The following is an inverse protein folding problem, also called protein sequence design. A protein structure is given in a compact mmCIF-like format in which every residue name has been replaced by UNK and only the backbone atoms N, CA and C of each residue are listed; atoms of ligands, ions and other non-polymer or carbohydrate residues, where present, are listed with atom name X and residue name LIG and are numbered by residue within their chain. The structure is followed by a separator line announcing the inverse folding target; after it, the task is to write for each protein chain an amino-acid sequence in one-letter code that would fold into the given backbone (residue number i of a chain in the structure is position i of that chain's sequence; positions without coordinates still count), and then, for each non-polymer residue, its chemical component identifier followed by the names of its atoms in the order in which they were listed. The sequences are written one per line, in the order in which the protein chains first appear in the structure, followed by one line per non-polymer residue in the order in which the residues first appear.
data_IF_234180002925
#
_entry.id   IF_234180002925
#
_cell.length_a   1.000
_cell.length_b   1.000
_cell.length_c   1.000
_cell.angle_alpha   90.00
_cell.angle_beta   90.00
_cell.angle_gamma   90.00
#
_symmetry.space_group_name_H-M   'P 1'
#
loop_
_entity.id
_entity.type
_entity.pdbx_description
1 polymer ?
#
# COMPACT_ATOMS: atom_id res chain seq x y z
N UNK A 1 -15.68 9.17 -20.86
CA UNK A 1 -14.25 9.81 -19.93
C UNK A 1 -13.89 8.71 -19.51
N UNK A 2 -12.65 9.13 -19.32
CA UNK A 2 -11.15 8.20 -18.92
C UNK A 2 -11.05 8.25 -17.57
N UNK A 3 -11.24 6.95 -16.79
CA UNK A 3 -11.47 7.12 -15.42
C UNK A 3 -10.20 6.70 -14.57
N UNK A 4 -9.28 7.36 -13.84
CA UNK A 4 -8.13 7.26 -13.60
C UNK A 4 -7.90 7.03 -12.23
N UNK A 5 -7.43 5.99 -11.11
CA UNK A 5 -7.13 5.93 -9.63
C UNK A 5 -5.48 6.11 -9.59
N UNK A 6 -5.56 6.96 -8.56
CA UNK A 6 -4.41 6.86 -7.96
C UNK A 6 -4.15 5.56 -6.80
N UNK A 7 -3.21 5.04 -6.75
CA UNK A 7 -3.08 3.60 -5.83
C UNK A 7 -2.23 3.90 -5.18
N UNK A 8 -1.86 4.36 -3.79
CA UNK A 8 -1.48 4.13 -2.58
C UNK A 8 -1.45 2.83 -1.50
N UNK A 9 0.01 2.80 -0.95
CA UNK A 9 -0.22 1.13 0.03
C UNK A 9 0.96 1.58 1.07
N UNK A 10 0.25 1.33 2.59
CA UNK A 10 1.51 1.09 3.05
C UNK A 10 2.31 2.41 3.37
N UNK A 11 1.38 3.64 3.76
CA UNK A 11 1.69 4.78 3.99
C UNK A 11 2.52 4.32 5.32
N UNK A 12 2.26 4.21 6.64
CA UNK A 12 2.85 3.93 7.71
C UNK A 12 3.41 5.40 8.24
N UNK A 13 2.29 5.99 8.33
CA UNK A 13 2.64 6.92 8.88
C UNK A 13 3.45 8.71 8.46
N UNK A 14 4.33 8.48 7.24
CA UNK A 14 5.78 8.63 6.90
C UNK A 14 4.20 9.80 6.08
N UNK A 15 4.17 11.44 6.27
CA UNK A 15 3.75 12.43 5.69
C UNK A 15 4.31 12.65 4.37
N UNK A 16 5.89 12.70 5.13
CA UNK A 16 6.51 13.24 3.82
C UNK A 16 6.34 12.38 2.54
N UNK A 17 6.45 11.44 2.31
CA UNK A 17 6.40 10.31 1.64
C UNK A 17 4.72 10.60 0.75
N UNK A 18 3.92 10.63 1.39
CA UNK A 18 2.54 10.53 1.31
C UNK A 18 2.13 12.30 0.36
N UNK A 19 2.93 13.23 1.14
CA UNK A 19 2.45 14.78 0.16
C UNK A 19 3.61 14.87 -0.82
N UNK A 20 4.81 13.88 -1.09
CA UNK A 20 5.42 14.26 -2.00
C UNK A 20 5.19 13.26 -3.41
N UNK A 21 3.97 12.37 -2.71
CA UNK A 21 3.14 11.05 -4.15
C UNK A 21 2.02 12.46 -4.26
N UNK A 22 1.46 12.82 -3.52
CA UNK A 22 0.51 13.78 -3.89
C UNK A 22 0.53 14.70 -4.91
N UNK A 23 2.00 15.60 -4.53
CA UNK A 23 2.25 16.41 -5.08
C UNK A 23 2.52 16.06 -6.66
N UNK A 24 3.27 14.84 -6.53
CA UNK A 24 3.95 14.48 -8.11
C UNK A 24 2.95 14.01 -8.92
N UNK A 25 1.86 13.54 -8.65
CA UNK A 25 0.82 12.41 -9.17
C UNK A 25 -0.52 13.43 -9.12
N UNK A 26 -0.63 14.38 -8.38
CA UNK A 26 -1.51 15.24 -8.86
C UNK A 26 -1.84 15.74 -9.86
N UNK A 27 -3.26 15.95 -10.01
CA UNK A 27 -3.84 15.88 -11.36
C UNK A 27 -3.92 14.69 -12.44
N UNK A 28 -3.14 13.45 -12.30
CA UNK A 28 -2.82 12.39 -12.66
C UNK A 28 -3.85 12.12 -12.78
N UNK A 29 -5.11 11.58 -11.59
CA UNK A 29 -5.73 10.86 -11.15
C UNK A 29 -7.20 11.93 -11.53
N UNK A 30 -8.27 11.24 -11.38
CA UNK A 30 -9.74 11.52 -10.71
C UNK A 30 -9.87 10.94 -9.46
N UNK A 31 -9.74 9.74 -9.03
CA UNK A 31 -10.03 9.12 -7.63
C UNK A 31 -8.66 8.57 -6.87
N UNK A 32 -8.72 8.10 -6.11
CA UNK A 32 -7.90 7.69 -4.95
C UNK A 32 -8.14 6.35 -4.69
N UNK A 33 -7.92 5.26 -4.59
CA UNK A 33 -7.95 3.79 -3.87
C UNK A 33 -6.85 4.29 -2.38
N UNK A 34 -7.39 3.46 -1.95
CA UNK A 34 -5.72 3.31 -0.18
C UNK A 34 -5.82 1.67 -0.13
N UNK A 35 -4.85 1.18 -0.24
CA UNK A 35 -5.04 -0.12 0.26
C UNK A 35 -4.15 -0.96 1.83
N UNK A 36 -4.57 0.26 2.28
CA UNK A 36 -4.00 0.09 3.78
C UNK A 36 -2.55 -0.04 4.41
N UNK A 37 -2.66 0.16 5.75
CA UNK A 37 -1.28 0.43 6.23
C UNK A 37 -1.28 1.96 6.56
N UNK A 38 -2.49 2.28 6.85
CA UNK A 38 -2.29 3.90 6.86
C UNK A 38 -1.33 4.40 8.10
N UNK A 39 -0.79 3.85 8.65
CA UNK A 39 -0.06 3.74 10.32
C UNK A 39 0.58 2.79 10.79
N UNK A 40 1.17 3.29 11.45
CA UNK A 40 2.30 1.93 11.56
C UNK A 40 4.12 2.90 11.14
N UNK A 41 5.04 2.38 12.26
CA UNK A 41 5.88 2.50 11.95
C UNK A 41 6.87 3.84 11.64
N UNK A 42 6.08 5.01 11.28
CA UNK A 42 5.97 6.02 11.10
C UNK A 42 6.12 7.31 12.15
N UNK A 43 6.20 8.33 12.12
CA UNK A 43 5.74 9.49 13.24
C UNK A 43 4.72 10.43 12.95
N UNK A 44 3.95 9.93 11.82
CA UNK A 44 3.03 11.35 12.17
C UNK A 44 1.77 10.45 11.58
N UNK A 45 1.40 9.47 12.43
CA UNK A 45 0.17 8.42 12.03
C UNK A 45 -1.37 9.06 12.21
N UNK A 46 -1.95 10.84 13.19
CA UNK A 46 -2.74 11.92 12.98
C UNK A 46 -2.61 12.40 11.50
N UNK A 47 -1.67 12.38 11.15
CA UNK A 47 -1.40 13.43 9.78
C UNK A 47 -1.93 12.67 8.66
N UNK A 48 -1.02 11.79 8.65
CA UNK A 48 -1.73 11.09 7.72
C UNK A 48 -2.79 10.41 7.53
N UNK A 49 -3.57 10.09 8.78
CA UNK A 49 -5.08 9.90 8.60
C UNK A 49 -6.23 10.79 8.00
N UNK A 50 -5.58 12.25 8.74
CA UNK A 50 -6.18 13.53 8.62
C UNK A 50 -6.28 13.54 7.06
N UNK A 51 -5.05 13.51 6.67
CA UNK A 51 -4.27 13.81 5.20
C UNK A 51 -5.32 12.94 4.01
N UNK A 52 -5.50 11.55 4.51
CA UNK A 52 -6.04 10.36 3.52
C UNK A 52 -7.49 10.76 3.94
N UNK A 53 -8.26 11.24 4.80
CA UNK A 53 -9.77 11.47 4.60
C UNK A 53 -9.86 12.77 4.09
N UNK A 54 -8.84 13.93 4.09
CA UNK A 54 -9.48 15.15 3.05
C UNK A 54 -8.65 14.58 1.68
N UNK A 55 -8.97 13.89 1.47
CA UNK A 55 -8.44 13.23 -0.04
C UNK A 55 -9.99 13.12 -0.81
N UNK A 56 -10.73 12.56 0.23
CA UNK A 56 -12.11 11.78 -0.09
C UNK A 56 -12.36 11.09 -0.93
N UNK A 57 -11.16 9.68 -0.25
CA UNK A 57 -10.85 8.60 -1.86
C UNK A 57 -11.83 7.90 -2.07
N UNK A 58 -11.99 7.15 -3.26
CA UNK A 58 -12.99 6.39 -3.69
C UNK A 58 -12.93 5.22 -2.81
N UNK A 59 -12.09 4.41 -2.18
CA UNK A 59 -11.91 3.34 -1.54
C UNK A 59 -10.80 3.37 -0.81
N UNK A 60 -11.05 2.79 0.87
CA UNK A 60 -10.06 3.13 1.65
C UNK A 60 -10.17 1.44 2.34
N UNK A 61 -9.21 0.55 2.38
CA UNK A 61 -9.51 -0.23 3.30
C UNK A 61 -8.33 -0.76 4.07
N UNK A 62 -8.54 -1.25 5.37
CA UNK A 62 -7.23 -1.60 6.23
C UNK A 62 -6.59 -2.26 5.92
N UNK A 63 -5.24 -2.12 6.53
CA UNK A 63 -4.23 -3.06 6.70
C UNK A 63 -4.19 -3.68 7.91
N UNK A 64 -2.96 -4.27 8.67
CA UNK A 64 -2.93 -5.23 9.75
C UNK A 64 -2.23 -4.02 10.99
N UNK A 65 -1.45 -3.30 10.45
CA UNK A 65 -1.19 -2.46 11.35
C UNK A 65 -2.19 -1.13 11.62
N UNK A 66 -3.34 -1.15 10.60
CA UNK A 66 -4.53 0.10 11.07
C UNK A 66 -5.73 -0.82 11.66
N UNK A 67 -5.41 -2.36 11.81
CA UNK A 67 -6.24 -3.22 12.90
C UNK A 67 -5.46 -3.22 14.62
N UNK A 68 -4.52 -3.25 14.31
CA UNK A 68 -4.01 -3.22 15.62
C UNK A 68 -4.05 -1.86 16.59
N UNK A 69 -3.31 -0.66 15.39
CA UNK A 69 -3.72 0.93 15.83
C UNK A 69 -5.13 1.22 16.33
N UNK A 70 -6.00 0.39 15.93
CA UNK A 70 -7.14 0.84 16.01
C UNK A 70 -7.69 0.05 17.28
N UNK A 71 -7.68 -1.25 17.94
CA UNK A 71 -7.60 -2.17 18.60
C UNK A 71 -8.53 -2.98 18.60
N UNK A 72 -8.49 -3.43 17.15
CA UNK A 72 -9.42 -4.78 16.44
C UNK A 72 -8.74 -5.89 17.09
N UNK A 73 -6.98 -5.69 17.19
CA UNK A 73 -6.41 -6.63 16.84
C UNK A 73 -5.13 -6.36 18.26
N UNK A 74 -4.22 -7.71 18.76
CA UNK A 74 -3.37 -7.09 19.55
C UNK A 74 -1.87 -7.18 19.17
N UNK A 75 -1.79 -7.45 17.71
CA UNK A 75 -0.43 -7.23 17.00
C UNK A 75 0.58 -8.32 17.73
N UNK A 76 -0.24 -9.35 18.49
CA UNK A 76 1.24 -10.71 19.22
C UNK A 76 1.25 -11.39 18.02
N UNK A 77 1.12 -11.50 16.89
CA UNK A 77 1.61 -12.20 15.64
C UNK A 77 2.91 -11.26 14.73
N UNK A 78 2.95 -9.74 15.82
CA UNK A 78 4.25 -9.02 14.75
C UNK A 78 5.47 -9.41 15.52
N UNK A 79 6.38 -8.87 15.19
CA UNK A 79 7.81 -8.95 15.58
C UNK A 79 8.10 -7.62 16.40
N UNK A 80 9.04 -7.75 17.43
CA UNK A 80 8.91 -6.70 18.27
C UNK A 80 9.22 -5.16 17.97
N UNK A 81 9.83 -4.77 16.56
CA UNK A 81 10.19 -4.02 16.53
C UNK A 81 8.56 -3.33 15.63
N UNK A 82 8.05 -4.03 14.96
CA UNK A 82 6.54 -3.54 14.58
C UNK A 82 5.55 -3.84 15.69
N UNK A 83 5.47 -4.35 16.76
CA UNK A 83 4.96 -4.32 17.65
C UNK A 83 5.12 -3.15 18.54
N UNK A 84 6.04 -2.48 18.60
CA UNK A 84 6.18 -1.47 20.00
C UNK A 84 6.11 -0.37 18.83
N UNK A 85 6.56 -0.44 17.56
CA UNK A 85 5.96 1.15 16.55
C UNK A 85 4.10 1.08 16.43
N UNK A 86 3.50 0.06 16.45
CA UNK A 86 2.48 0.23 16.47
C UNK A 86 1.55 -0.07 17.71
N UNK A 87 2.12 -0.32 18.67
CA UNK A 87 1.61 0.49 20.00
C UNK A 87 1.74 1.82 20.57
N UNK A 88 3.23 2.43 20.00
CA UNK A 88 3.10 3.68 19.94
C UNK A 88 1.84 4.44 19.42
N UNK A 89 2.05 4.03 18.29
CA UNK A 89 0.76 4.44 17.37
C UNK A 89 -0.54 4.87 18.02
N UNK A 90 -0.85 3.49 18.45
CA UNK A 90 -2.15 3.22 19.20
C UNK A 90 -2.19 4.31 20.06
N UNK A 91 -1.26 4.55 21.06
CA UNK A 91 -1.61 5.62 21.99
C UNK A 91 -1.70 7.04 21.29
N UNK A 92 -0.13 7.44 20.51
CA UNK A 92 -0.61 8.35 19.57
C UNK A 92 -1.66 9.10 18.54
N UNK A 93 -2.36 7.92 18.68
CA UNK A 93 -3.68 8.43 17.81
C UNK A 93 -4.74 9.27 18.56
N UNK A 94 -5.51 10.60 17.90
CA UNK A 94 -6.85 10.94 18.59
C UNK A 94 -7.74 9.83 18.43
N UNK A 95 -8.79 9.85 19.47
CA UNK A 95 -9.75 9.39 19.67
C UNK A 95 -10.64 9.23 18.02
N UNK A 96 -10.60 10.06 17.62
CA UNK A 96 -11.40 10.50 16.23
C UNK A 96 -10.35 9.90 15.04
N UNK A 97 -9.37 9.80 14.92
CA UNK A 97 -8.21 9.38 14.02
C UNK A 97 -8.60 7.45 14.24
N UNK A 98 -8.63 6.88 15.22
CA UNK A 98 -9.09 5.84 16.10
C UNK A 98 -10.34 5.45 15.33
N UNK A 99 -11.27 5.83 16.03
CA UNK A 99 -12.38 5.25 15.45
C UNK A 99 -12.96 5.26 14.16
N UNK A 100 -11.75 6.54 13.33
CA UNK A 100 -11.97 6.46 11.95
C UNK A 100 -11.32 4.79 11.32
N UNK A 101 -10.03 4.25 11.37
CA UNK A 101 -9.43 3.34 11.49
C UNK A 101 -10.29 1.63 12.07
N UNK A 102 -11.17 1.94 12.88
CA UNK A 102 -11.93 0.73 13.48
C UNK A 102 -13.12 0.65 11.96
N UNK A 103 -13.39 1.75 11.47
CA UNK A 103 -14.12 1.35 10.82
C UNK A 103 -14.26 1.17 9.15
N UNK A 104 -13.22 1.18 9.21
CA UNK A 104 -12.38 1.21 7.84
C UNK A 104 -12.52 -0.63 6.91
N UNK A 105 -13.22 -1.13 5.89
CA UNK A 105 -13.37 -2.52 5.77
C UNK A 105 -12.24 -3.06 5.28
N UNK A 106 -12.34 -4.41 5.81
CA UNK A 106 -11.10 -5.15 5.04
C UNK A 106 -11.16 -5.54 3.27
N UNK A 107 -10.20 -6.10 3.16
CA UNK A 107 -10.11 -6.21 1.42
C UNK A 107 -10.69 -8.20 1.40
N UNK A 108 -10.41 -8.75 0.24
CA UNK A 108 -11.01 -7.62 -0.68
C UNK A 108 -12.21 -7.11 -1.16
N UNK A 109 -11.98 -5.62 -1.82
CA UNK A 109 -13.40 -4.83 -2.34
C UNK A 109 -12.99 -4.89 -3.46
N UNK A 110 -14.67 -5.23 -4.52
CA UNK A 110 -14.55 -4.34 -5.58
C UNK A 110 -14.70 -2.94 -5.32
N UNK A 111 -13.80 -2.44 -7.28
CA UNK A 111 -13.51 -1.28 -7.26
C UNK A 111 -14.44 -0.84 -8.86
N UNK A 112 -14.53 -1.52 -9.19
CA UNK A 112 -15.54 -1.76 -10.60
C UNK A 112 -14.97 -3.09 -11.47
N UNK A 113 -15.80 -3.01 -12.40
CA UNK A 113 -15.96 -4.50 -12.72
C UNK A 113 -14.50 -5.12 -13.36
N UNK A 114 -13.43 -4.18 -13.37
CA UNK A 114 -11.79 -4.74 -13.65
C UNK A 114 -10.95 -4.90 -12.56
N UNK A 115 -11.38 -4.07 -11.38
CA UNK A 115 -10.35 -3.90 -10.49
C UNK A 115 -10.80 -4.09 -8.93
N UNK A 116 -10.25 -5.09 -8.31
CA UNK A 116 -10.79 -5.25 -6.77
C UNK A 116 -9.44 -4.88 -6.04
N UNK A 117 -9.15 -4.35 -4.85
CA UNK A 117 -8.02 -4.14 -4.20
C UNK A 117 -8.29 -4.96 -2.89
N UNK A 118 -7.35 -5.69 -1.99
CA UNK A 118 -6.73 -6.14 -0.83
C UNK A 118 -5.34 -5.44 -0.21
N UNK A 119 -5.53 -5.53 0.78
CA UNK A 119 -4.38 -5.49 1.75
C UNK A 119 -3.43 -6.62 1.19
N UNK A 120 -3.16 -7.84 2.42
CA UNK A 120 -2.13 -8.89 1.24
C UNK A 120 -3.06 -9.93 0.17
N UNK A 121 -3.91 -10.69 0.54
CA UNK A 121 -4.07 -11.58 -0.90
C UNK A 121 -5.58 -11.39 -0.28
N UNK A 122 -6.37 -11.84 -1.62
CA UNK A 122 -7.83 -11.85 -1.55
C UNK A 122 -8.58 -12.58 -0.74
N UNK A 123 -7.50 -13.87 -0.25
CA UNK A 123 -8.07 -14.85 0.58
C UNK A 123 -8.08 -14.44 1.87
N UNK A 124 -6.92 -13.85 2.32
CA UNK A 124 -6.94 -13.49 3.48
C UNK A 124 -5.98 -12.31 3.79
N UNK A 125 -6.58 -11.35 4.53
CA UNK A 125 -5.76 -9.88 4.52
C UNK A 125 -4.58 -10.00 5.52
N UNK A 126 -4.36 -10.69 6.04
CA UNK A 126 -2.78 -10.22 7.00
C UNK A 126 -2.04 -11.39 5.92
N UNK A 127 -2.29 -11.97 4.96
CA UNK A 127 -1.22 -13.06 4.22
C UNK A 127 -0.15 -12.41 3.32
N UNK A 128 0.80 -12.73 3.57
CA UNK A 128 1.82 -12.42 2.28
C UNK A 128 1.62 -13.03 1.16
N UNK A 129 2.14 -12.30 0.19
CA UNK A 129 2.27 -12.98 -1.10
C UNK A 129 3.30 -13.13 -1.75
N UNK A 130 4.45 -14.02 -1.36
CA UNK A 130 5.95 -14.33 -1.54
C UNK A 130 6.31 -15.24 -3.05
N UNK A 131 5.35 -16.02 -2.93
CA UNK A 131 5.92 -17.14 -4.64
C UNK A 131 4.83 -16.98 -4.82
N UNK A 132 4.84 -18.43 -6.28
CA UNK A 132 4.22 -18.39 -7.59
C UNK A 132 3.20 -19.38 -7.39
N UNK A 133 2.80 -20.30 -5.65
CA UNK A 133 1.88 -20.86 -5.16
C UNK A 133 1.14 -19.95 -4.08
N UNK A 134 1.51 -18.82 -3.80
CA UNK A 134 0.66 -17.71 -2.81
C UNK A 134 -0.48 -17.07 -4.54
N UNK A 135 0.76 -16.85 -5.30
CA UNK A 135 0.18 -16.03 -6.39
C UNK A 135 -1.10 -16.43 -7.26
N UNK A 136 -0.77 -18.30 -7.38
CA UNK A 136 -2.17 -18.83 -7.85
C UNK A 136 -2.98 -18.63 -7.20
N UNK A 137 -3.02 -19.46 -5.81
CA UNK A 137 -4.11 -19.38 -4.99
C UNK A 137 -4.93 -17.47 -5.22
N UNK A 138 -3.97 -16.58 -4.94
CA UNK A 138 -5.10 -15.33 -5.12
C UNK A 138 -5.13 -15.28 -6.47
N UNK A 139 -4.91 -15.78 -7.57
CA UNK A 139 -5.74 -15.77 -8.88
C UNK A 139 -6.87 -16.36 -8.90
N UNK A 140 -6.84 -17.87 -8.01
CA UNK A 140 -8.49 -18.75 -7.37
C UNK A 140 -9.53 -17.86 -6.88
N UNK A 141 -8.88 -16.70 -5.96
CA UNK A 141 -9.71 -16.41 -4.66
C UNK A 141 -10.41 -14.87 -5.60
N UNK A 142 -9.91 -14.69 -6.43
CA UNK A 142 -9.64 -13.01 -7.33
C UNK A 142 -11.00 -13.03 -7.76
N UNK A 143 -11.88 -12.20 -7.64
CA UNK A 143 -13.01 -12.05 -8.11
C UNK A 143 -12.88 -11.12 -9.79
N UNK A 144 -12.12 -10.00 -9.76
CA UNK A 144 -11.89 -9.33 -11.21
C UNK A 144 -10.75 -9.57 -11.43
N UNK A 145 -10.55 -9.20 -12.78
CA UNK A 145 -9.73 -9.59 -13.67
C UNK A 145 -8.19 -9.05 -13.43
N UNK A 146 -7.94 -7.96 -12.50
CA UNK A 146 -7.23 -7.10 -11.92
C UNK A 146 -7.49 -6.96 -10.38
N UNK A 147 -6.45 -7.42 -9.48
CA UNK A 147 -6.63 -7.56 -8.06
C UNK A 147 -5.06 -6.69 -7.39
N UNK A 148 -5.54 -5.49 -7.04
CA UNK A 148 -4.32 -4.66 -6.79
C UNK A 148 -4.04 -4.70 -4.95
N UNK A 149 -2.99 -4.95 -4.83
CA UNK A 149 -2.36 -5.54 -3.00
C UNK A 149 -1.04 -4.34 -2.70
N UNK A 150 -1.45 -4.59 -1.48
CA UNK A 150 -0.06 -4.25 -0.80
C UNK A 150 0.67 -5.26 0.46
N UNK A 151 1.16 -4.71 1.63
CA UNK A 151 1.75 -5.28 2.30
C UNK A 151 2.70 -6.05 2.52
N UNK A 152 3.32 -6.49 1.23
CA UNK A 152 4.69 -6.98 1.31
C UNK A 152 5.61 -5.47 1.13
N UNK A 153 5.01 -4.72 0.48
CA UNK A 153 6.20 -3.28 0.10
C UNK A 153 6.95 -3.38 -0.74
N UNK A 154 7.27 -4.42 -1.59
CA UNK A 154 7.54 -4.90 -2.78
C UNK A 154 6.90 -4.40 -3.89
N UNK A 155 7.41 -3.72 -4.42
CA UNK A 155 6.89 -3.68 -6.23
C UNK A 155 6.43 -4.90 -6.97
N UNK A 156 5.80 -5.10 -7.23
CA UNK A 156 5.66 -6.80 -7.81
C UNK A 156 4.17 -6.95 -8.64
N UNK A 157 4.32 -7.67 -10.48
CA UNK A 157 3.14 -7.56 -11.11
C UNK A 157 3.32 -9.51 -11.54
N UNK A 158 2.24 -9.61 -11.39
CA UNK A 158 1.79 -11.19 -12.05
C UNK A 158 0.80 -11.05 -13.17
N UNK A 159 1.12 -12.13 -13.90
CA UNK A 159 0.06 -12.53 -14.77
C UNK A 159 -0.36 -13.91 -14.78
N UNK A 160 -1.48 -14.19 -14.89
CA UNK A 160 -1.93 -15.34 -15.20
C UNK A 160 -2.70 -15.69 -16.35
N UNK A 161 -2.29 -16.28 -17.40
CA UNK A 161 -2.88 -16.62 -18.95
C UNK A 161 -2.86 -18.10 -19.54
N UNK A 162 -3.27 -19.01 -20.11
CA UNK A 162 -3.12 -19.87 -21.03
C UNK A 162 -2.41 -20.77 -19.75
N UNK A 163 -3.04 -20.88 -18.73
CA UNK A 163 -2.60 -22.07 -17.68
C UNK A 163 -1.04 -21.62 -17.42
N UNK A 164 -0.68 -20.34 -17.65
CA UNK A 164 0.86 -20.11 -17.31
C UNK A 164 0.66 -18.49 -16.36
N UNK A 165 1.72 -18.72 -15.27
CA UNK A 165 1.90 -17.64 -14.11
C UNK A 165 3.30 -17.01 -15.23
N UNK A 166 3.33 -15.85 -15.01
CA UNK A 166 4.78 -14.71 -15.43
C UNK A 166 4.51 -13.79 -14.48
N UNK A 167 5.82 -13.32 -14.38
CA UNK A 167 6.16 -12.03 -13.59
C UNK A 167 6.01 -11.22 -14.94
N UNK A 168 5.58 -9.96 -14.43
CA UNK A 168 5.73 -8.99 -15.26
C UNK A 168 5.96 -7.68 -14.85
N UNK A 169 6.37 -7.54 -13.59
CA UNK A 169 7.15 -6.48 -13.15
C UNK A 169 8.07 -7.43 -11.56
N UNK A 170 8.99 -6.82 -11.70
CA UNK A 170 9.74 -7.31 -11.03
C UNK A 170 10.40 -6.11 -9.82
N UNK A 171 11.26 -6.12 -8.56
CA UNK A 171 12.02 -5.26 -8.07
C UNK A 171 12.97 -4.57 -8.46
N UNK A 172 13.04 -3.53 -8.93
CA UNK A 172 14.24 -2.72 -9.73
C UNK A 172 13.77 -2.32 -11.28
N UNK A 173 12.80 -2.93 -11.56
CA UNK A 173 12.46 -2.57 -12.66
C UNK A 173 11.17 -1.54 -12.68
N UNK A 174 10.48 -1.18 -11.58
CA UNK A 174 9.05 -0.91 -11.26
C UNK A 174 8.77 1.08 -12.04
N UNK A 175 10.08 1.52 -12.19
CA UNK A 175 10.14 2.99 -12.45
C UNK A 175 9.32 3.37 -13.65
N UNK A 176 8.56 3.75 -13.99
CA UNK A 176 7.99 4.33 -15.21
C UNK A 176 7.46 3.37 -15.90
N UNK A 177 7.05 1.70 -15.58
CA UNK A 177 6.84 1.22 -15.92
C UNK A 177 5.00 0.96 -16.61
N UNK A 178 4.99 0.38 -17.24
CA UNK A 178 3.42 0.72 -18.25
C UNK A 178 3.04 -0.86 -18.20
N UNK A 179 2.16 -1.27 -17.85
CA UNK A 179 1.22 -2.67 -18.51
C UNK A 179 0.48 -2.54 -19.01
N UNK A 180 -0.65 -3.03 -20.00
CA UNK A 180 -1.38 -2.94 -20.39
C UNK A 180 -2.45 -4.63 -20.14
N UNK A 181 -3.81 -4.56 -19.48
CA UNK A 181 -4.32 -5.39 -19.12
C UNK A 181 -4.97 -6.10 -20.44
N UNK A 182 -4.52 -7.17 -20.95
CA UNK A 182 -5.40 -7.96 -21.44
C UNK A 182 -6.56 -8.61 -21.50
N UNK A 183 -7.49 -8.87 -21.98
CA UNK A 183 -9.05 -8.81 -21.99
C UNK A 183 -8.70 -10.47 -21.25
N UNK A 184 -8.37 -11.40 -21.60
CA UNK A 184 -7.62 -12.81 -21.66
C UNK A 184 -6.76 -13.39 -20.50
N UNK A 185 -6.51 -12.03 -19.54
CA UNK A 185 -5.36 -12.56 -18.81
C UNK A 185 -5.86 -12.00 -17.39
N UNK A 186 -5.41 -12.22 -16.27
CA UNK A 186 -5.87 -11.96 -14.75
C UNK A 186 -4.28 -11.05 -14.24
N UNK A 187 -4.37 -10.22 -13.41
CA UNK A 187 -3.56 -9.58 -12.65
C UNK A 187 -3.67 -9.57 -11.42
N UNK A 188 -2.25 -10.07 -10.80
CA UNK A 188 -1.93 -9.52 -9.21
C UNK A 188 -0.94 -8.60 -9.29
N UNK A 189 -1.22 -7.24 -8.88
CA UNK A 189 -0.21 -6.11 -8.91
C UNK A 189 0.07 -5.21 -7.52
N UNK A 190 1.10 -5.25 -7.08
CA UNK A 190 1.39 -4.60 -6.25
C UNK A 190 2.51 -3.28 -6.45
N UNK A 191 2.02 -1.64 -5.83
CA UNK A 191 2.50 -0.22 -6.86
C UNK A 191 3.80 -0.02 -5.31
N UNK A 192 4.25 -1.46 -4.81
CA UNK A 192 5.04 -0.90 -3.63
C UNK A 192 4.60 -0.24 -2.29
N UNK A 193 5.60 0.48 -1.52
CA UNK A 193 5.13 0.76 -0.15
C UNK A 193 5.16 2.52 -0.66
N UNK A 194 4.13 3.30 0.07
CA UNK A 194 4.11 4.91 0.04
C UNK A 194 5.50 5.17 0.60
N UNK A 195 5.21 4.49 1.99
CA UNK A 195 6.09 4.74 3.48
C UNK A 195 7.09 4.32 3.60
N UNK A 196 7.41 2.90 3.19
CA UNK A 196 8.43 1.81 4.03
C UNK A 196 8.37 1.00 2.71
N UNK A 197 9.26 1.30 1.72
CA UNK A 197 9.78 0.16 0.57
C UNK A 197 10.78 -0.54 1.09
N UNK A 198 10.47 -2.18 0.44
CA UNK A 198 11.35 -3.01 1.18
C UNK A 198 12.17 -4.36 -0.21
N UNK A 199 12.28 -3.45 -1.08
CA UNK A 199 12.56 -4.03 -2.81
C UNK A 199 13.84 -3.37 -2.82
N UNK A 200 14.83 -2.65 -1.86
CA UNK A 200 15.89 -2.22 -2.50
C UNK A 200 16.09 -0.74 -2.80
N UNK A 201 14.43 -0.17 -3.20
CA UNK A 201 14.68 1.10 -4.04
C UNK A 201 13.89 2.09 -3.09
N UNK A 202 14.48 3.05 -1.81
CA UNK A 202 14.20 3.61 -0.98
C UNK A 202 13.19 4.78 -1.40
N UNK A 203 12.75 5.06 -2.53
CA UNK A 203 11.84 5.99 -3.46
C UNK A 203 10.26 5.66 -2.87
N UNK A 204 9.47 6.26 -2.95
CA UNK A 204 8.09 5.94 -1.95
C UNK A 204 7.46 5.71 -3.74
N UNK A 205 6.59 4.22 -3.55
CA UNK A 205 5.61 3.48 -4.70
C UNK A 205 4.58 3.85 -4.68
N UNK A 206 3.98 4.48 -5.66
CA UNK A 206 2.37 4.53 -6.30
C UNK A 206 2.38 3.77 -7.57
N UNK A 207 0.90 4.34 -8.10
CA UNK A 207 0.73 3.38 -9.30
C UNK A 207 -0.65 4.79 -10.16
N UNK A 208 -0.48 4.87 -11.08
CA UNK A 208 -1.54 5.17 -11.62
C UNK A 208 -2.23 4.46 -12.70
N UNK A 209 -4.19 3.83 -12.21
CA UNK A 209 -4.47 2.87 -13.37
C UNK A 209 -6.18 3.82 -13.86
N UNK A 210 -5.51 3.49 -15.20
CA UNK A 210 -6.77 4.07 -15.88
C UNK A 210 -7.21 2.63 -16.40
N UNK A 211 -8.67 2.56 -15.99
CA UNK A 211 -9.67 1.38 -15.68
C UNK A 211 -10.08 1.45 -17.33
N UNK A 212 -10.62 2.74 -18.11
CA UNK A 212 -10.86 2.85 -19.65
C UNK A 212 -9.82 2.51 -20.45
N UNK A 213 -8.75 2.60 -20.03
CA UNK A 213 -7.40 2.46 -20.92
C UNK A 213 -7.07 0.88 -20.85
N UNK A 214 -7.53 0.27 -19.63
CA UNK A 214 -7.27 -0.83 -19.33
C UNK A 214 -5.48 -1.28 -18.93
N UNK A 215 -4.87 -0.02 -18.33
CA UNK A 215 -3.82 -0.11 -18.23
C UNK A 215 -3.23 0.66 -16.58
N UNK A 216 -1.98 0.33 -16.06
CA UNK A 216 -1.28 0.54 -15.13
C UNK A 216 -0.02 0.92 -15.44
N UNK A 217 0.74 2.31 -15.01
CA UNK A 217 1.58 3.12 -14.34
C UNK A 217 2.13 2.96 -13.51
N UNK A 218 3.17 2.47 -12.71
CA UNK A 218 4.09 2.20 -11.29
C UNK A 218 5.04 3.63 -11.51
N UNK A 219 5.34 3.86 -10.24
CA UNK A 219 6.01 4.79 -10.19
C UNK A 219 7.32 4.84 -8.52
N UNK A 220 7.91 5.60 -9.11
CA UNK A 220 9.32 5.61 -7.92
C UNK A 220 9.48 6.93 -7.83
N UNK A 221 8.85 7.24 -6.49
CA UNK A 221 9.06 9.22 -6.63
C UNK A 221 10.56 9.66 -4.97
N UNK A 222 11.46 10.12 -5.49
CA UNK A 222 12.02 9.86 -4.57
C UNK A 222 11.29 11.05 -3.76
N UNK A 223 11.98 11.58 -2.21
CA UNK A 223 11.10 12.32 -1.13
C UNK A 223 11.89 12.23 0.35
N UNK A 224 11.59 13.46 0.68
CA UNK A 224 12.63 13.89 1.86
C UNK A 224 12.78 12.89 3.14
N UNK A 225 13.73 11.35 2.72
CA UNK A 225 14.01 10.85 3.63
C UNK A 225 14.65 11.17 4.98
N UNK A 226 15.34 12.03 5.18
CA UNK A 226 16.24 12.45 6.27
C UNK A 226 14.93 13.24 7.47
N UNK A 227 13.90 13.69 6.78
CA UNK A 227 13.01 14.23 7.52
C UNK A 227 12.11 13.61 8.20
N UNK A 228 11.91 12.15 7.75
CA UNK A 228 10.73 10.88 7.92
C UNK A 228 12.03 10.44 8.94
N UNK A 229 13.16 10.14 9.09
CA UNK A 229 13.84 9.72 9.80
C UNK A 229 13.85 10.55 11.06
N UNK A 230 14.30 11.69 10.94
CA UNK A 230 14.13 12.74 11.88
C UNK A 230 13.18 12.75 13.11
N UNK A 231 11.80 12.99 12.53
CA UNK A 231 10.90 12.62 13.05
C UNK A 231 10.44 11.24 13.85
N UNK A 232 10.96 9.79 13.28
CA UNK A 232 10.72 8.59 14.26
C UNK A 232 11.94 8.58 14.99
N UNK A 233 13.47 9.30 15.37
CA UNK A 233 13.75 9.72 16.12
C UNK A 233 13.62 10.53 17.09
N UNK A 234 12.54 11.17 16.79
CA UNK A 234 12.26 12.67 17.79
C UNK A 234 11.22 11.72 18.66
N UNK A 235 10.07 11.36 18.02
CA UNK A 235 9.14 10.49 18.52
C UNK A 235 9.78 9.26 19.22
N UNK A 236 10.83 8.68 19.74
CA UNK A 236 11.43 8.09 20.72
C UNK A 236 11.21 6.61 19.93
N UNK A 237 10.50 6.38 18.92
CA UNK A 237 10.67 5.15 17.64
C UNK A 237 11.97 4.24 17.30
N UNK A 238 12.10 3.39 17.66
CA UNK A 238 13.25 2.34 17.20
C UNK A 238 14.04 2.71 16.02
N UNK A 239 15.29 2.64 16.25
CA UNK A 239 16.11 3.40 15.67
C UNK A 239 16.25 2.61 13.86
N UNK A 240 15.92 1.42 13.86
CA UNK A 240 16.15 0.65 12.68
C UNK A 240 14.95 1.33 11.82
N UNK A 241 13.90 1.50 12.46
CA UNK A 241 12.67 2.14 11.62
C UNK A 241 12.97 3.67 10.83
N UNK A 242 14.15 4.29 11.26
CA UNK A 242 14.98 5.40 10.84
C UNK A 242 15.95 4.35 9.47
N UNK A 243 16.66 4.00 10.13
CA UNK A 243 17.23 3.51 9.13
C UNK A 243 17.03 2.87 7.97
N UNK A 244 16.55 2.20 7.68
CA UNK A 244 15.82 1.35 6.97
C UNK A 244 15.47 1.77 5.72
N UNK A 245 14.61 3.10 6.49
CA UNK A 245 14.41 4.34 5.16
C UNK A 245 14.96 4.64 3.42
N UNK A 246 16.24 4.95 4.13
CA UNK A 246 17.37 5.40 3.19
C UNK A 246 17.76 4.06 2.20
N UNK A 247 17.62 2.90 2.99
CA UNK A 247 17.89 1.41 2.18
C UNK A 247 16.69 0.56 1.64
N UNK A 248 15.34 1.00 1.46
CA UNK A 248 14.82 0.56 0.66
C UNK A 248 14.07 -0.71 1.87
N UNK A 249 14.44 -0.85 2.72
CA UNK A 249 13.97 -2.37 3.83
C UNK A 249 13.38 -2.16 4.85
#
# INVERSE_FOLDING_TARGET
MTLRYLVISDIHGNLEALETVLTVLGGRHDKVLVLGDLVGYGADPNAVVDRVRQLDPHLVIRGNHDKVAAGLDDGESFNAVARSAVLWTYEALTPANRDYLTKLPSGPQAVDDLIEICHGTPFDEDAYLFDDLDALRAFEASSRPVCLFGHTHVAVGFRYADSALEIVAGPGDTAGLVLEFSPDAKYLINAGSVGQPRDGDPRAGAAIVDATARKIELFRIPYPIEEAQRKIRLAGLPEVLAKRLSLGR
#
